data_IF_942526795027
#
_entry.id   IF_942526795027
#
_cell.length_a   1.000
_cell.length_b   1.000
_cell.length_c   1.000
_cell.angle_alpha   90.00
_cell.angle_beta   90.00
_cell.angle_gamma   90.00
#
_symmetry.space_group_name_H-M   'P 1'
#
loop_
_entity.id
_entity.type
_entity.pdbx_description
1 polymer ?
#
# COMPACT_ATOMS: atom_id res chain seq x y z
N UNK A 1 -2.11 20.01 6.65
CA UNK A 1 -1.66 18.44 6.59
C UNK A 1 -1.30 18.30 8.66
N UNK A 2 -1.78 17.71 8.73
CA UNK A 2 -0.75 16.61 10.16
C UNK A 2 0.34 15.70 9.58
N UNK A 3 1.18 16.76 10.72
CA UNK A 3 2.88 15.81 10.48
C UNK A 3 2.60 14.93 11.62
N UNK A 4 3.18 13.50 10.93
CA UNK A 4 3.08 12.62 11.64
C UNK A 4 4.21 12.68 12.73
N UNK A 5 4.08 11.94 14.07
CA UNK A 5 5.00 11.68 14.52
C UNK A 5 5.94 10.72 14.49
N UNK A 6 7.41 10.31 14.66
CA UNK A 6 8.54 9.18 14.25
C UNK A 6 7.57 7.59 13.94
N UNK A 7 6.70 8.06 15.45
CA UNK A 7 6.40 6.55 15.24
C UNK A 7 5.27 5.73 14.45
N UNK A 8 4.30 7.02 14.30
CA UNK A 8 3.34 7.27 12.74
C UNK A 8 3.90 6.99 12.14
N UNK A 9 5.35 7.48 11.40
CA UNK A 9 5.38 7.35 10.06
C UNK A 9 6.23 5.80 10.18
N UNK A 10 6.72 5.30 10.73
CA UNK A 10 6.85 3.89 10.85
C UNK A 10 6.09 3.09 10.92
N UNK A 11 4.85 2.88 11.65
CA UNK A 11 3.83 2.66 11.34
C UNK A 11 3.32 2.45 9.90
N UNK A 12 3.02 3.72 9.67
CA UNK A 12 2.58 3.79 7.94
C UNK A 12 3.76 2.89 6.85
N UNK A 13 5.07 3.23 7.42
CA UNK A 13 5.96 2.53 6.44
C UNK A 13 5.66 1.10 6.88
N UNK A 14 5.73 0.30 7.49
CA UNK A 14 5.25 -1.04 7.95
C UNK A 14 4.14 -1.45 6.80
N UNK A 15 2.95 -0.43 6.89
CA UNK A 15 1.97 -1.02 6.42
C UNK A 15 2.12 -0.61 5.32
N UNK A 16 2.64 0.51 4.56
CA UNK A 16 3.09 0.33 3.06
C UNK A 16 4.18 -0.86 2.39
N UNK A 17 5.14 -1.44 3.22
CA UNK A 17 5.86 -2.61 2.89
C UNK A 17 4.73 -3.94 2.65
N UNK A 18 3.73 -4.01 4.17
CA UNK A 18 2.56 -5.26 3.70
C UNK A 18 2.00 -5.08 2.77
N UNK A 19 1.51 -3.87 2.48
CA UNK A 19 0.39 -3.38 1.23
C UNK A 19 1.26 -3.75 -0.37
N UNK A 20 2.17 -3.74 -0.06
CA UNK A 20 3.37 -3.69 -1.34
C UNK A 20 3.20 -5.37 -1.62
N UNK A 21 3.83 -5.95 -0.89
CA UNK A 21 4.30 -7.46 -0.73
C UNK A 21 2.78 -8.07 -1.25
N UNK A 22 1.80 -7.44 -0.66
CA UNK A 22 0.33 -8.50 -1.35
C UNK A 22 -0.30 -7.89 -2.19
N UNK A 23 0.32 -7.14 -2.63
CA UNK A 23 -0.30 -6.65 -4.38
C UNK A 23 0.48 -7.65 -5.37
N UNK A 24 1.49 -8.40 -5.08
CA UNK A 24 2.10 -8.84 -5.96
C UNK A 24 2.01 -10.70 -5.82
N UNK A 25 0.80 -10.93 -5.05
CA UNK A 25 0.08 -11.54 -4.63
C UNK A 25 -1.06 -11.88 -5.51
N UNK A 26 -1.98 -10.98 -5.89
CA UNK A 26 -2.88 -10.53 -6.40
C UNK A 26 -2.62 -11.40 -8.21
N UNK A 27 -1.57 -10.42 -8.70
CA UNK A 27 -1.56 -11.10 -10.22
C UNK A 27 -0.23 -12.36 -10.23
N UNK A 28 -0.26 -12.95 -9.06
CA UNK A 28 0.26 -14.31 -8.81
C UNK A 28 -0.59 -15.25 -9.13
N UNK A 29 -1.35 -15.04 -8.52
CA UNK A 29 -2.84 -15.74 -8.26
C UNK A 29 -4.17 -15.84 -9.23
N UNK A 30 -3.89 -14.79 -10.65
CA UNK A 30 -4.52 -14.78 -11.41
C UNK A 30 -5.87 -13.65 -10.69
N UNK A 31 -5.92 -13.19 -9.98
CA UNK A 31 -7.01 -12.28 -9.29
C UNK A 31 -7.32 -10.90 -10.01
N UNK A 32 -7.11 -10.66 -10.81
CA UNK A 32 -7.01 -9.52 -11.13
C UNK A 32 -6.01 -9.23 -12.64
N UNK A 33 -6.28 -7.96 -13.40
CA UNK A 33 -5.60 -7.79 -14.60
C UNK A 33 -5.69 -6.09 -15.15
N UNK A 34 -4.16 -6.41 -15.97
CA UNK A 34 -4.03 -4.74 -16.29
C UNK A 34 -2.98 -4.33 -14.57
N UNK A 35 -3.83 -2.95 -14.59
CA UNK A 35 -3.92 -1.97 -13.24
C UNK A 35 -5.13 -1.90 -12.44
N UNK A 36 -6.08 -3.06 -12.51
CA UNK A 36 -7.27 -3.14 -11.93
C UNK A 36 -7.08 -3.88 -10.18
N UNK A 37 -7.86 -4.23 -9.53
CA UNK A 37 -7.25 -4.57 -8.04
C UNK A 37 -6.71 -3.55 -7.10
N UNK A 38 -7.22 -3.46 -5.80
CA UNK A 38 -6.34 -3.28 -5.15
C UNK A 38 -6.66 -3.79 -3.43
N UNK A 39 -6.12 -3.51 -2.78
CA UNK A 39 -5.63 -3.99 -1.36
C UNK A 39 -4.99 -2.49 -0.35
N UNK A 40 -5.82 -2.30 0.33
CA UNK A 40 -5.93 -1.27 1.27
C UNK A 40 -5.26 -1.98 2.97
N UNK A 41 -5.00 -1.04 3.60
CA UNK A 41 -4.21 -1.49 4.84
C UNK A 41 -4.68 -0.31 6.33
N UNK A 42 -4.95 -0.79 7.21
CA UNK A 42 -5.15 0.42 8.04
C UNK A 42 -4.29 0.17 8.62
N UNK A 43 -3.82 1.63 8.79
CA UNK A 43 -2.54 2.22 9.72
C UNK A 43 -2.98 1.91 11.54
N UNK A 44 -2.33 0.84 12.23
CA UNK A 44 -2.72 0.76 14.02
C UNK A 44 -2.55 1.93 14.29
N UNK A 45 -3.90 2.22 14.95
CA UNK A 45 -4.00 3.73 16.32
C UNK A 45 -4.11 4.80 15.46
N UNK A 46 -4.00 5.05 14.00
CA UNK A 46 -4.34 5.90 12.93
C UNK A 46 -5.52 5.78 12.37
N UNK A 47 -6.62 7.22 11.94
CA UNK A 47 -7.73 7.11 10.74
C UNK A 47 -6.77 7.22 9.25
N UNK A 48 -5.89 6.89 9.57
CA UNK A 48 -5.37 6.38 8.29
C UNK A 48 -5.06 5.10 7.30
N UNK A 49 -5.28 5.13 5.93
CA UNK A 49 -5.44 3.58 4.75
C UNK A 49 -4.15 3.98 4.40
N UNK A 50 -3.19 2.97 3.95
CA UNK A 50 -2.32 2.90 2.75
C UNK A 50 -2.78 1.60 1.87
N UNK A 51 -2.61 2.80 0.26
CA UNK A 51 -3.50 1.61 -0.75
C UNK A 51 -2.11 1.60 -1.95
N UNK A 52 -2.54 0.98 -3.21
CA UNK A 52 -1.60 1.60 -3.79
C UNK A 52 -2.06 2.57 -5.07
N UNK A 53 -1.05 3.01 -5.53
CA UNK A 53 -1.16 4.20 -6.63
C UNK A 53 -2.01 3.54 -7.76
N UNK A 54 -3.31 4.48 -8.32
CA UNK A 54 -3.99 4.49 -9.56
C UNK A 54 -3.27 4.44 -10.45
N UNK A 55 -2.97 3.44 -11.70
CA UNK A 55 -2.68 3.78 -12.78
C UNK A 55 -1.09 2.98 -13.18
N UNK A 56 -0.65 2.55 -11.52
CA UNK A 56 0.57 1.88 -11.82
C UNK A 56 0.78 0.29 -11.67
N UNK A 57 1.66 -0.06 -12.91
CA UNK A 57 1.40 -1.60 -13.17
C UNK A 57 2.05 -2.18 -11.74
N UNK A 58 0.96 -3.32 -11.87
CA UNK A 58 2.39 -4.09 -10.20
C UNK A 58 3.31 -4.34 -10.10
N UNK A 59 4.16 -4.96 -11.32
CA UNK A 59 5.36 -4.72 -11.41
C UNK A 59 6.56 -3.71 -10.96
N UNK A 60 5.81 -2.68 -11.29
CA UNK A 60 6.23 -1.27 -10.48
C UNK A 60 6.17 -0.80 -9.30
N UNK A 61 4.94 -1.84 -8.55
CA UNK A 61 5.08 -1.88 -7.38
C UNK A 61 5.94 -1.37 -5.78
N UNK A 62 6.44 -0.16 -5.55
CA UNK A 62 7.07 -0.13 -4.28
C UNK A 62 6.33 -0.03 -2.86
N UNK A 63 6.72 -0.20 -1.90
CA UNK A 63 6.25 0.22 -0.47
C UNK A 63 6.21 2.05 -0.46
N UNK A 64 7.41 2.67 -1.15
CA UNK A 64 7.17 3.84 -1.28
C UNK A 64 6.06 4.56 -2.48
N UNK A 65 5.94 3.64 -3.64
CA UNK A 65 4.71 4.10 -4.29
C UNK A 65 3.22 4.51 -3.96
N UNK A 66 3.39 3.55 -2.52
CA UNK A 66 2.01 3.36 -1.61
C UNK A 66 1.53 4.71 -1.33
N UNK A 67 0.49 5.41 -1.64
CA UNK A 67 -0.32 6.56 -1.20
C UNK A 67 -1.06 6.46 0.69
N UNK A 68 -1.52 7.14 1.00
CA UNK A 68 -1.98 7.62 2.42
C UNK A 68 -2.71 8.45 2.28
#
# INVERSE_FOLDING_TARGET
MRTLTPDEMERVRAVRLKVAQLHDELPAHGLVSWTGGNISGRVPGLELFVIKPSGVRYPDLTADSMVV
#
